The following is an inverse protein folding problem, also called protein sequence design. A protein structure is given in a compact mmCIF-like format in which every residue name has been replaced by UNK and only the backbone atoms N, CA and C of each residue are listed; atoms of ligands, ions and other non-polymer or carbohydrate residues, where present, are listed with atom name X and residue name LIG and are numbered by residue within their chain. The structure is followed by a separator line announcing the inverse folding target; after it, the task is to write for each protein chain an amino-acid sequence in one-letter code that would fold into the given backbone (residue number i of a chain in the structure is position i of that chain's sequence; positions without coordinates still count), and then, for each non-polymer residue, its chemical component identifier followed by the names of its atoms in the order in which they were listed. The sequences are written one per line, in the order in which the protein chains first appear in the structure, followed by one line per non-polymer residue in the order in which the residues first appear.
data_IF_617692368789
#
_entry.id   IF_617692368789
#
_cell.length_a   1.000
_cell.length_b   1.000
_cell.length_c   1.000
_cell.angle_alpha   90.00
_cell.angle_beta   90.00
_cell.angle_gamma   90.00
#
_symmetry.space_group_name_H-M   'P 1'
#
loop_
_entity.id
_entity.type
_entity.pdbx_description
1 polymer ?
#
# COMPACT_ATOMS: atom_id res chain seq x y z
N UNK A 1 18.59 12.60 -14.42
CA UNK A 1 18.29 14.15 -14.34
C UNK A 1 16.61 14.10 -14.20
N UNK A 2 16.34 14.77 -13.77
CA UNK A 2 14.48 15.18 -13.56
C UNK A 2 14.66 16.15 -14.83
N UNK A 3 13.67 16.77 -14.81
CA UNK A 3 13.31 17.98 -15.85
C UNK A 3 13.89 19.14 -15.48
N UNK A 4 14.19 19.45 -14.07
CA UNK A 4 15.03 20.13 -13.74
C UNK A 4 16.44 19.86 -13.34
N UNK A 5 17.26 19.21 -14.28
CA UNK A 5 18.51 19.23 -13.62
C UNK A 5 18.90 18.60 -12.66
N UNK A 6 18.49 17.77 -11.37
CA UNK A 6 18.87 17.52 -10.22
C UNK A 6 19.17 16.05 -10.61
N UNK A 7 19.92 15.60 -10.21
CA UNK A 7 20.28 14.31 -10.18
C UNK A 7 19.26 13.61 -9.22
N UNK A 8 18.45 12.61 -9.44
CA UNK A 8 17.44 11.70 -8.90
C UNK A 8 18.36 10.89 -7.71
N UNK A 9 18.30 11.29 -6.32
CA UNK A 9 18.58 10.80 -5.04
C UNK A 9 18.27 9.07 -5.23
N UNK A 10 19.31 8.54 -4.26
CA UNK A 10 19.10 7.06 -4.20
C UNK A 10 17.86 7.21 -2.99
N UNK A 11 16.59 6.02 -3.70
CA UNK A 11 15.69 5.66 -3.01
C UNK A 11 15.62 4.45 -2.16
N UNK A 12 15.10 4.17 -0.79
CA UNK A 12 15.45 3.29 -0.17
C UNK A 12 13.91 2.85 0.17
N UNK A 13 13.62 1.43 -0.53
CA UNK A 13 12.43 0.68 -0.41
C UNK A 13 12.56 0.23 0.67
N UNK A 14 11.40 0.60 1.92
CA UNK A 14 11.13 -0.17 2.96
C UNK A 14 9.76 -1.59 2.70
N UNK A 15 9.77 -2.93 3.08
CA UNK A 15 8.59 -3.35 2.30
C UNK A 15 9.06 -3.80 0.76
N UNK A 16 10.30 -3.84 0.25
CA UNK A 16 10.33 -4.05 -1.12
C UNK A 16 9.92 -5.65 -1.40
N UNK A 17 10.08 -6.68 -0.33
CA UNK A 17 9.55 -7.85 -1.18
C UNK A 17 8.01 -7.82 -0.43
N UNK A 18 7.62 -6.90 -0.31
CA UNK A 18 5.81 -7.24 -0.56
C UNK A 18 5.50 -7.07 -2.03
N UNK A 19 3.76 -7.38 -1.34
CA UNK A 19 3.06 -6.73 -2.87
C UNK A 19 3.15 -5.91 -3.59
N UNK A 20 3.04 -4.49 -3.16
CA UNK A 20 3.30 -3.45 -3.79
C UNK A 20 4.70 -3.17 -3.79
N UNK A 21 5.68 -3.50 -2.47
CA UNK A 21 6.71 -2.94 -3.05
C UNK A 21 7.79 -3.52 -4.08
N UNK A 22 7.50 -4.94 -4.24
CA UNK A 22 8.00 -5.33 -5.68
C UNK A 22 7.44 -4.68 -7.03
N UNK A 23 6.48 -4.26 -6.98
CA UNK A 23 5.56 -3.27 -7.79
C UNK A 23 6.51 -1.96 -7.84
N UNK A 24 6.35 -1.45 -6.42
CA UNK A 24 7.43 -0.05 -7.01
C UNK A 24 8.36 0.10 -7.24
N UNK A 25 9.41 -1.10 -7.05
CA UNK A 25 10.95 -1.24 -6.87
C UNK A 25 10.85 -1.80 -8.54
N UNK A 26 10.44 -2.22 -9.16
CA UNK A 26 10.37 -2.35 -10.60
C UNK A 26 9.87 -1.14 -11.17
N UNK A 27 8.83 -0.41 -11.17
CA UNK A 27 8.63 0.80 -11.41
C UNK A 27 9.63 1.76 -11.33
N UNK A 28 10.46 1.91 -10.41
CA UNK A 28 11.03 2.77 -9.65
C UNK A 28 12.64 2.50 -10.96
N UNK A 29 13.08 1.67 -11.01
CA UNK A 29 13.94 0.61 -11.96
C UNK A 29 13.53 1.13 -13.03
N UNK A 30 12.58 1.15 -13.84
CA UNK A 30 12.36 1.17 -15.02
C UNK A 30 12.46 2.60 -15.55
N UNK A 31 11.94 3.39 -14.67
CA UNK A 31 12.04 5.40 -14.85
C UNK A 31 13.45 5.34 -14.21
N UNK A 32 15.08 4.74 -14.33
CA UNK A 32 16.08 5.05 -13.70
C UNK A 32 16.48 6.20 -12.17
N UNK A 33 15.59 5.36 -11.50
CA UNK A 33 16.15 5.95 -9.79
C UNK A 33 17.03 4.22 -9.45
N UNK A 34 17.91 4.87 -8.67
CA UNK A 34 19.13 4.39 -8.01
C UNK A 34 17.51 3.90 -6.87
N UNK A 35 18.19 2.57 -6.47
CA UNK A 35 16.64 1.57 -5.56
C UNK A 35 17.55 1.10 -4.55
N UNK A 36 17.96 1.01 -3.55
CA UNK A 36 17.91 -0.09 -2.33
C UNK A 36 16.82 -0.33 -1.91
N UNK A 37 16.83 -1.67 -1.45
CA UNK A 37 15.90 -2.57 -1.04
C UNK A 37 15.88 -3.19 0.39
N UNK A 38 15.01 -2.81 1.38
CA UNK A 38 15.21 -3.29 2.59
C UNK A 38 14.58 -4.49 3.03
N UNK A 39 15.13 -5.30 2.85
CA UNK A 39 14.32 -7.50 3.38
C UNK A 39 15.36 -7.42 4.87
N UNK A 40 14.36 -8.31 5.20
CA UNK A 40 14.79 -9.08 6.78
C UNK A 40 16.12 -10.11 6.55
N UNK A 41 15.79 -10.71 5.48
CA UNK A 41 16.76 -11.75 4.51
C UNK A 41 17.51 -11.18 3.32
N UNK A 42 18.87 -12.15 3.66
CA UNK A 42 19.92 -11.87 2.71
C UNK A 42 19.56 -11.86 1.13
N UNK A 43 19.48 -10.98 0.19
CA UNK A 43 19.62 -11.60 -1.86
C UNK A 43 20.66 -11.95 -1.73
N UNK A 44 20.92 -12.60 -3.50
CA UNK A 44 21.66 -13.10 -4.34
C UNK A 44 21.69 -11.47 -5.02
N UNK A 45 23.17 -11.02 -5.12
CA UNK A 45 23.35 -9.90 -5.63
C UNK A 45 22.92 -9.83 -6.90
N UNK A 46 22.13 -8.53 -6.99
CA UNK A 46 21.32 -8.06 -8.47
C UNK A 46 22.18 -6.69 -8.65
N UNK A 47 22.79 -6.82 -9.81
CA UNK A 47 23.14 -5.20 -10.19
C UNK A 47 22.55 -4.33 -10.42
N UNK A 48 21.00 -4.34 -9.74
CA UNK A 48 19.82 -3.21 -10.47
C UNK A 48 20.19 -3.14 -9.45
N UNK A 49 19.54 -3.97 -8.29
CA UNK A 49 19.04 -3.14 -6.85
C UNK A 49 19.58 -3.36 -5.74
N UNK A 50 20.71 -2.12 -4.92
CA UNK A 50 20.93 -2.54 -3.54
C UNK A 50 20.17 -3.32 -2.45
N UNK A 51 20.53 -4.57 -2.12
CA UNK A 51 19.80 -4.59 -1.18
C UNK A 51 20.75 -5.17 -0.14
N UNK A 52 19.96 -4.45 1.34
CA UNK A 52 20.69 -4.33 2.39
C UNK A 52 19.66 -4.95 3.45
N UNK A 53 20.43 -6.01 4.34
CA UNK A 53 19.58 -6.70 5.33
C UNK A 53 19.43 -5.96 6.53
N UNK A 54 18.04 -5.80 6.96
CA UNK A 54 17.73 -4.95 8.16
C UNK A 54 16.09 -5.44 8.53
N UNK A 55 16.21 -5.09 9.74
CA UNK A 55 14.59 -5.46 10.10
C UNK A 55 13.99 -4.09 11.32
N UNK A 56 12.84 -3.27 10.45
CA UNK A 56 12.66 -2.40 11.02
C UNK A 56 11.75 -2.29 12.25
N UNK A 57 11.27 -3.55 13.16
CA UNK A 57 10.90 -4.18 14.16
C UNK A 57 11.97 -3.94 14.97
N UNK A 58 13.17 -4.52 14.73
CA UNK A 58 13.99 -4.72 16.02
C UNK A 58 15.08 -2.88 15.39
N UNK A 59 15.25 -2.37 14.50
CA UNK A 59 16.19 -1.88 14.17
C UNK A 59 17.59 -1.87 13.04
N UNK A 60 17.85 -3.55 13.77
CA UNK A 60 18.68 -3.52 12.90
C UNK A 60 18.90 -3.70 11.84
N UNK A 61 20.26 -2.62 10.93
CA UNK A 61 20.41 -2.44 9.29
C UNK A 61 19.87 -1.42 9.45
N UNK A 62 18.88 -0.86 9.76
CA UNK A 62 18.34 0.49 9.30
C UNK A 62 19.15 1.59 9.56
N UNK A 63 20.47 2.19 9.70
CA UNK A 63 21.46 3.02 9.76
C UNK A 63 22.14 3.12 8.54
N UNK A 64 22.24 1.53 8.69
CA UNK A 64 23.17 1.15 7.01
C UNK A 64 22.28 1.22 5.49
N UNK A 65 20.97 1.08 6.02
CA UNK A 65 20.15 0.92 4.67
C UNK A 65 19.75 2.57 4.00
N UNK A 66 19.62 3.39 5.56
CA UNK A 66 19.29 5.08 5.52
C UNK A 66 21.23 5.51 4.88
N UNK A 67 21.73 5.11 5.00
CA UNK A 67 23.39 6.09 4.20
C UNK A 67 23.47 6.39 3.06
N UNK A 68 23.51 7.57 2.65
CA UNK A 68 23.46 8.43 1.30
C UNK A 68 21.94 7.82 1.13
N UNK A 69 21.09 8.07 1.43
CA UNK A 69 19.85 7.87 0.79
C UNK A 69 19.23 9.03 0.92
N UNK A 70 18.25 9.34 -0.17
CA UNK A 70 17.98 10.95 -0.35
C UNK A 70 16.45 10.85 0.37
N UNK A 71 15.72 10.05 -0.44
CA UNK A 71 14.30 9.19 -0.16
C UNK A 71 14.13 8.01 0.55
N UNK A 72 13.30 8.01 1.36
CA UNK A 72 12.66 7.15 1.76
C UNK A 72 11.10 6.40 1.75
N UNK A 73 11.16 5.19 0.44
CA UNK A 73 9.42 4.37 0.62
C UNK A 73 9.35 4.02 1.15
N UNK A 74 8.07 4.62 2.30
CA UNK A 74 7.78 3.25 3.65
C UNK A 74 6.85 2.75 3.53
N UNK A 75 7.36 1.40 3.06
CA UNK A 75 5.71 0.47 2.84
C UNK A 75 5.70 -0.81 3.22
N UNK A 76 7.17 -0.75 4.32
CA UNK A 76 6.73 -1.76 5.63
C UNK A 76 5.22 -1.63 6.13
N UNK A 77 4.70 -3.27 6.14
CA UNK A 77 3.42 -3.17 6.76
C UNK A 77 3.13 -4.60 7.33
N UNK A 78 2.57 -4.93 8.52
CA UNK A 78 2.13 -6.26 8.92
C UNK A 78 0.83 -5.84 9.65
N UNK A 79 -0.26 -5.91 8.68
CA UNK A 79 -1.55 -6.17 8.89
C UNK A 79 -1.90 -7.44 9.64
N UNK A 80 -2.80 -7.51 10.33
CA UNK A 80 -3.59 -8.54 10.78
C UNK A 80 -3.02 -9.25 11.85
N UNK A 81 -1.11 -9.28 12.42
CA UNK A 81 -0.47 -9.85 13.22
C UNK A 81 -0.55 -9.28 15.11
N UNK A 82 -1.75 -9.65 15.71
CA UNK A 82 -1.59 -9.22 16.76
C UNK A 82 -0.69 -9.57 17.54
N UNK A 83 -0.33 -8.01 18.37
CA UNK A 83 1.02 -7.92 19.23
C UNK A 83 1.78 -7.57 18.59
N UNK A 84 2.27 -8.15 17.01
CA UNK A 84 3.16 -7.76 16.23
C UNK A 84 2.94 -6.16 15.13
N UNK A 85 1.81 -5.84 14.84
CA UNK A 85 1.30 -5.02 13.98
C UNK A 85 1.14 -3.80 14.60
N UNK A 86 1.50 -3.71 15.77
CA UNK A 86 1.89 -1.99 16.45
C UNK A 86 3.88 -2.14 16.40
N UNK A 87 4.10 -3.01 16.33
CA UNK A 87 6.25 -2.96 16.53
C UNK A 87 6.64 -2.26 15.12
N UNK A 88 5.58 -3.16 13.85
CA UNK A 88 6.36 -2.70 12.98
C UNK A 88 5.62 -1.24 12.23
N UNK A 89 4.47 -0.99 12.64
CA UNK A 89 3.80 0.30 12.02
C UNK A 89 3.57 1.41 13.09
N UNK A 90 4.74 1.13 13.83
CA UNK A 90 4.25 2.48 14.61
C UNK A 90 5.87 2.72 15.75
N UNK A 91 6.39 1.97 15.99
CA UNK A 91 7.82 1.20 17.38
C UNK A 91 8.83 1.52 15.58
N UNK A 92 8.40 0.60 14.59
CA UNK A 92 9.80 -0.14 13.29
C UNK A 92 9.27 1.37 12.81
N UNK A 93 8.23 2.32 12.14
CA UNK A 93 8.50 3.48 11.68
C UNK A 93 9.15 4.36 12.73
N UNK A 94 8.86 5.06 13.84
CA UNK A 94 9.58 5.65 14.64
C UNK A 94 11.12 5.48 14.51
N UNK A 95 11.24 3.93 14.38
CA UNK A 95 13.57 4.00 14.12
C UNK A 95 13.83 4.07 12.89
N UNK A 96 12.88 4.12 12.06
CA UNK A 96 13.28 4.68 10.54
C UNK A 96 13.63 5.76 10.27
N UNK A 97 12.50 6.64 11.31
CA UNK A 97 12.81 8.20 10.84
C UNK A 97 13.45 8.37 11.83
N UNK A 98 13.99 8.33 12.96
CA UNK A 98 15.40 8.90 13.99
C UNK A 98 16.33 8.47 12.94
N UNK A 99 17.05 7.02 12.47
CA UNK A 99 18.17 6.45 11.63
C UNK A 99 17.57 8.06 10.11
N UNK A 100 16.82 7.51 9.80
CA UNK A 100 16.76 8.80 8.82
C UNK A 100 16.77 9.90 8.67
N UNK A 101 16.73 10.50 9.99
CA UNK A 101 17.09 12.12 10.04
C UNK A 101 18.46 12.20 10.22
N UNK A 102 19.08 11.13 11.12
CA UNK A 102 20.47 11.23 11.70
C UNK A 102 21.43 11.22 10.18
N UNK A 103 20.79 10.16 9.43
CA UNK A 103 21.15 9.88 8.07
C UNK A 103 21.35 11.43 7.09
N UNK A 104 20.38 12.10 7.28
CA UNK A 104 20.53 13.55 6.24
C UNK A 104 18.79 13.05 5.19
N UNK A 105 18.25 11.91 5.20
CA UNK A 105 17.39 11.86 4.48
C UNK A 105 16.16 13.34 4.26
N UNK A 106 16.38 13.37 3.23
CA UNK A 106 15.26 14.82 2.62
C UNK A 106 13.83 14.54 2.42
N UNK A 107 13.34 13.11 2.37
CA UNK A 107 11.68 13.50 1.96
C UNK A 107 11.35 11.47 2.59
N UNK A 108 10.22 11.73 3.13
CA UNK A 108 9.67 10.13 3.51
C UNK A 108 7.99 10.23 2.39
N UNK A 109 8.20 9.37 1.81
CA UNK A 109 6.82 8.85 1.11
C UNK A 109 6.39 7.84 2.04
N UNK A 110 5.19 7.84 2.22
CA UNK A 110 4.73 7.28 3.13
C UNK A 110 3.11 6.96 2.43
N UNK A 111 2.67 5.48 2.65
CA UNK A 111 1.21 4.72 2.14
C UNK A 111 0.82 4.13 3.21
N UNK A 112 -0.36 4.93 3.21
CA UNK A 112 -1.66 4.93 4.09
C UNK A 112 -3.31 4.40 3.64
N UNK A 113 -3.86 4.20 4.33
CA UNK A 113 -4.83 3.74 4.09
C UNK A 113 -6.51 4.87 3.87
N UNK A 114 -7.11 5.04 2.67
CA UNK A 114 -8.35 5.83 2.57
C UNK A 114 -9.06 5.51 3.88
N UNK A 115 -9.77 6.94 4.44
CA UNK A 115 -10.27 6.51 5.94
C UNK A 115 -10.24 5.67 6.99
N UNK A 116 -8.52 5.37 7.07
CA UNK A 116 -8.31 5.24 8.10
C UNK A 116 -8.26 6.10 9.99
N UNK A 117 -8.79 6.76 9.39
CA UNK A 117 -9.33 7.71 10.44
C UNK A 117 -10.69 7.91 11.17
N UNK A 118 -11.59 7.26 10.11
CA UNK A 118 -12.84 7.53 10.20
C UNK A 118 -13.75 5.77 10.41
N UNK A 119 -12.92 4.84 10.39
CA UNK A 119 -12.85 3.25 10.86
C UNK A 119 -12.54 3.12 11.75
N UNK A 120 -13.36 2.68 13.15
CA UNK A 120 -13.04 1.89 14.11
C UNK A 120 -12.02 0.60 13.61
N UNK A 121 -11.22 0.37 13.67
CA UNK A 121 -10.34 -0.73 13.25
C UNK A 121 -8.48 -0.82 13.90
N UNK A 122 -8.52 -1.78 14.96
CA UNK A 122 -7.22 -1.39 15.63
C UNK A 122 -6.26 -1.36 14.75
N UNK A 123 -5.73 -2.10 13.62
CA UNK A 123 -5.00 -1.56 12.57
C UNK A 123 -4.49 -0.69 11.58
N UNK A 124 -6.40 0.40 11.51
CA UNK A 124 -6.25 1.79 10.93
C UNK A 124 -5.57 2.82 12.38
N UNK A 125 -5.67 2.52 13.36
CA UNK A 125 -5.52 3.39 14.25
C UNK A 125 -4.35 3.30 14.19
N UNK A 126 -3.34 2.59 13.55
CA UNK A 126 -1.59 2.15 13.91
C UNK A 126 -1.01 3.47 12.70
N UNK A 127 -1.79 3.17 11.45
CA UNK A 127 -1.89 4.03 10.22
C UNK A 127 -1.91 5.48 10.65
N UNK A 128 -2.72 5.69 11.35
CA UNK A 128 -3.05 7.11 11.57
C UNK A 128 -1.88 7.54 12.20
N UNK A 129 -1.33 6.44 14.19
CA UNK A 129 -0.56 6.86 14.49
C UNK A 129 0.95 6.89 14.13
N UNK A 130 0.90 6.16 12.67
CA UNK A 130 2.30 6.91 12.17
C UNK A 130 2.45 7.72 11.07
N UNK A 131 1.39 7.82 10.96
CA UNK A 131 0.82 9.22 9.88
C UNK A 131 1.55 10.34 10.56
N UNK A 132 0.88 10.50 11.91
CA UNK A 132 1.00 11.71 12.78
C UNK A 132 2.80 11.76 13.44
N UNK A 133 3.59 10.65 13.33
CA UNK A 133 4.97 10.52 13.51
C UNK A 133 5.31 10.83 12.24
N UNK A 134 5.36 10.82 11.32
CA UNK A 134 6.08 11.02 10.03
C UNK A 134 5.33 12.87 9.71
N UNK A 135 4.01 13.17 10.34
CA UNK A 135 3.57 14.87 9.96
C UNK A 135 4.50 15.62 11.02
N UNK A 136 4.73 15.00 12.28
CA UNK A 136 5.63 15.88 13.53
C UNK A 136 6.99 15.70 13.37
N UNK A 137 7.56 14.95 12.22
CA UNK A 137 8.54 14.92 12.46
C UNK A 137 9.44 15.52 11.75
N UNK A 138 10.78 15.91 11.20
CA UNK A 138 11.41 17.37 10.84
C UNK A 138 11.79 17.18 9.16
N UNK A 139 11.79 15.44 8.92
CA UNK A 139 11.60 15.30 7.44
C UNK A 139 10.62 15.62 6.89
N UNK A 140 10.80 16.71 5.84
CA UNK A 140 9.79 16.45 4.65
C UNK A 140 9.37 15.20 4.02
N UNK A 141 8.31 15.05 4.11
CA UNK A 141 6.61 14.22 3.82
C UNK A 141 6.18 14.17 2.99
N UNK A 142 5.53 13.09 2.26
CA UNK A 142 4.11 13.14 1.45
C UNK A 142 3.73 11.80 1.99
N UNK A 143 2.34 11.90 2.15
CA UNK A 143 1.61 10.55 2.70
C UNK A 143 0.32 10.20 1.89
N UNK A 144 0.35 8.88 1.07
CA UNK A 144 -0.13 8.83 0.33
C UNK A 144 -1.37 7.55 0.82
N UNK A 145 -3.12 8.04 1.31
CA UNK A 145 -3.99 7.07 1.95
C UNK A 145 -4.56 6.52 0.35
N UNK A 146 -4.25 5.22 0.55
CA UNK A 146 -4.44 4.53 -0.75
C UNK A 146 -5.99 3.31 -0.66
N UNK A 147 -6.74 3.61 -1.81
CA UNK A 147 -7.80 2.34 -1.56
C UNK A 147 -7.14 0.79 -1.67
N UNK A 148 -7.85 0.09 -1.25
CA UNK A 148 -7.55 -1.17 -0.85
C UNK A 148 -7.01 -2.03 -2.41
N UNK A 149 -5.86 -2.40 -1.99
CA UNK A 149 -5.57 -3.04 -3.61
C UNK A 149 -6.37 -3.95 -3.81
N UNK A 150 -6.45 -4.41 -4.91
CA UNK A 150 -7.30 -5.16 -5.92
C UNK A 150 -6.40 -6.62 -5.47
N UNK A 151 -5.55 -7.49 -4.99
CA UNK A 151 -5.27 -8.57 -4.81
C UNK A 151 -5.64 -9.12 -2.96
N UNK A 152 -5.56 -7.34 -2.69
CA UNK A 152 -6.18 -7.64 -1.07
C UNK A 152 -7.40 -8.23 -1.38
N UNK A 153 -8.32 -7.26 -1.85
CA UNK A 153 -9.54 -7.66 -2.23
C UNK A 153 -10.12 -9.07 -2.64
N UNK A 154 -9.35 -9.41 -3.51
CA UNK A 154 -8.76 -11.01 -4.01
C UNK A 154 -9.07 -11.83 -3.27
N UNK A 155 -8.02 -11.44 -2.17
CA UNK A 155 -7.60 -12.53 -1.31
C UNK A 155 -8.90 -13.01 -0.10
N UNK A 156 -9.66 -11.81 0.05
CA UNK A 156 -10.40 -11.52 1.03
C UNK A 156 -11.88 -11.96 1.24
N UNK A 157 -12.16 -12.47 -0.59
CA UNK A 157 -13.33 -13.15 -1.19
C UNK A 157 -12.96 -14.54 -1.32
N UNK A 158 -11.57 -14.88 -1.61
CA UNK A 158 -11.18 -16.29 -1.81
C UNK A 158 -11.21 -16.76 -0.40
N UNK A 159 -10.72 -15.70 0.89
CA UNK A 159 -10.60 -16.66 2.01
C UNK A 159 -12.05 -16.46 2.26
N UNK A 160 -13.08 -15.83 2.51
CA UNK A 160 -14.75 -16.15 2.57
C UNK A 160 -15.48 -16.89 2.48
N UNK A 161 -14.84 -17.54 0.72
CA UNK A 161 -15.34 -18.42 -0.04
C UNK A 161 -16.05 -19.84 0.23
N UNK A 162 -14.70 -20.45 1.61
CA UNK A 162 -14.64 -21.28 2.27
C UNK A 162 -15.75 -22.44 1.92
N UNK A 163 -16.93 -21.41 2.65
CA UNK A 163 -17.85 -22.57 3.22
C UNK A 163 -19.34 -22.30 1.78
N UNK A 164 -19.32 -21.88 0.67
CA UNK A 164 -20.30 -22.11 -0.37
C UNK A 164 -21.11 -20.74 -0.17
N UNK A 165 -20.92 -19.86 0.60
CA UNK A 165 -21.40 -18.66 1.13
C UNK A 165 -20.20 -17.15 0.83
N UNK A 166 -21.07 -16.28 0.39
CA UNK A 166 -20.15 -14.85 0.83
C UNK A 166 -21.49 -14.03 1.00
N UNK A 167 -20.91 -13.38 2.43
CA UNK A 167 -21.69 -12.15 2.79
C UNK A 167 -21.29 -10.85 2.19
N UNK A 168 -22.19 -10.04 1.62
CA UNK A 168 -21.70 -9.08 1.20
C UNK A 168 -23.23 -8.08 1.76
N UNK A 169 -22.54 -6.87 2.04
CA UNK A 169 -23.52 -5.35 2.71
C UNK A 169 -23.07 -5.05 1.08
N UNK A 170 -24.22 -4.36 0.75
CA UNK A 170 -24.90 -3.66 -0.38
C UNK A 170 -24.58 -2.06 -0.10
N UNK A 171 -24.14 -1.63 0.80
CA UNK A 171 -24.11 -0.20 1.38
C UNK A 171 -22.86 0.10 1.86
N UNK A 172 -21.69 -1.43 1.81
CA UNK A 172 -20.33 -1.08 2.02
C UNK A 172 -19.63 -0.74 0.60
N UNK A 173 -19.02 1.00 0.56
CA UNK A 173 -18.85 0.74 -0.74
C UNK A 173 -17.10 1.06 -0.53
N UNK A 174 -16.16 0.35 -1.67
CA UNK A 174 -14.98 0.56 -1.09
C UNK A 174 -14.58 0.90 -2.87
N UNK A 175 -13.03 1.49 -3.46
CA UNK A 175 -12.43 2.11 -4.57
C UNK A 175 -11.65 1.33 -4.63
N UNK A 176 -11.03 0.26 -5.18
CA UNK A 176 -10.01 -0.90 -4.70
C UNK A 176 -8.88 -0.25 -5.94
N UNK A 177 -7.62 -0.21 -5.42
CA UNK A 177 -6.54 0.15 -6.72
C UNK A 177 -5.64 -0.64 -6.85
N UNK A 178 -5.34 -0.79 -7.76
CA UNK A 178 -4.31 -1.87 -8.79
C UNK A 178 -2.90 -1.09 -8.27
N UNK A 179 -2.03 -2.00 -8.00
CA UNK A 179 -0.56 -1.79 -7.69
C UNK A 179 0.23 -1.16 -8.87
N UNK A 180 -0.15 -1.42 -9.90
CA UNK A 180 1.01 -0.58 -10.94
C UNK A 180 0.38 0.78 -10.70
N UNK A 181 -0.81 1.45 -10.94
CA UNK A 181 -1.52 2.72 -10.40
C UNK A 181 -0.72 3.20 -9.18
N UNK A 182 -0.81 2.73 -8.42
CA UNK A 182 -0.06 3.07 -7.14
C UNK A 182 1.90 3.42 -7.34
N UNK A 183 1.92 2.26 -7.48
CA UNK A 183 3.80 2.49 -8.05
C UNK A 183 3.53 3.79 -9.05
N UNK A 184 3.10 3.77 -10.04
CA UNK A 184 2.93 5.34 -10.80
C UNK A 184 2.40 6.04 -10.02
N UNK A 185 1.98 6.42 -9.18
CA UNK A 185 1.59 7.69 -8.41
C UNK A 185 2.74 7.90 -7.10
N UNK A 186 3.49 6.72 -6.54
CA UNK A 186 4.63 7.15 -5.61
C UNK A 186 5.49 7.84 -6.37
N UNK A 187 5.88 6.88 -7.99
CA UNK A 187 6.98 7.60 -8.73
C UNK A 187 6.55 8.91 -8.81
N UNK A 188 5.15 9.46 -9.52
CA UNK A 188 4.57 11.11 -9.41
C UNK A 188 4.96 11.56 -8.23
N UNK A 189 5.21 11.11 -7.15
CA UNK A 189 4.87 11.69 -5.47
C UNK A 189 6.97 12.03 -5.69
N UNK A 190 7.53 10.85 -6.16
CA UNK A 190 9.13 11.28 -5.69
C UNK A 190 10.04 12.30 -6.48
N UNK A 191 8.72 12.61 -7.48
CA UNK A 191 9.64 13.83 -8.64
C UNK A 191 8.80 15.34 -8.42
N UNK A 192 8.04 15.07 -8.11
CA UNK A 192 7.22 16.21 -7.23
C UNK A 192 7.82 16.49 -6.13
N UNK A 193 8.50 15.81 -5.73
CA UNK A 193 9.50 16.32 -4.23
C UNK A 193 8.06 16.11 -3.19
N UNK A 194 8.72 16.77 -1.85
CA UNK A 194 8.02 16.72 -0.58
C UNK A 194 6.56 17.36 -1.00
N UNK A 195 5.51 16.94 -0.51
CA UNK A 195 4.16 17.15 -0.05
C UNK A 195 3.79 17.41 1.34
N UNK A 196 3.66 18.44 2.25
CA UNK A 196 3.32 18.56 3.39
C UNK A 196 1.71 18.28 3.78
N UNK A 197 1.38 17.64 3.30
CA UNK A 197 -0.48 17.04 3.07
C UNK A 197 -0.30 15.26 3.11
N UNK A 198 -1.78 14.83 3.33
CA UNK A 198 -2.09 13.82 3.19
C UNK A 198 -2.99 13.72 1.37
N UNK A 199 -2.68 13.19 0.76
CA UNK A 199 -3.24 12.82 -0.73
C UNK A 199 -3.77 11.73 -0.74
N UNK A 200 -5.37 11.05 -0.96
CA UNK A 200 -6.11 10.48 -0.98
C UNK A 200 -5.85 9.80 -2.62
N UNK A 201 -5.82 8.60 -2.83
CA UNK A 201 -5.82 7.98 -4.01
C UNK A 201 -6.08 5.90 -4.64
N UNK A 202 -7.45 6.18 -4.82
CA UNK A 202 -8.46 5.15 -5.20
C UNK A 202 -8.46 4.74 -6.39
N UNK A 203 -8.71 3.88 -6.82
CA UNK A 203 -8.88 3.23 -8.09
C UNK A 203 -9.99 3.58 -8.82
N UNK A 204 -9.96 3.79 -9.96
CA UNK A 204 -10.90 4.14 -11.04
C UNK A 204 -12.67 4.22 -11.12
N UNK A 205 -13.10 3.01 -10.10
CA UNK A 205 -14.52 2.63 -9.86
C UNK A 205 -14.57 2.37 -8.12
N UNK A 206 -15.72 3.26 -8.00
CA UNK A 206 -16.34 3.12 -6.34
C UNK A 206 -17.30 1.80 -6.75
N UNK A 207 -16.97 0.59 -6.05
CA UNK A 207 -17.65 -0.73 -6.14
C UNK A 207 -18.78 -0.91 -4.47
N UNK A 208 -19.76 -1.59 -4.46
CA UNK A 208 -20.28 -2.44 -3.50
C UNK A 208 -19.40 -3.63 -3.35
N UNK A 209 -19.47 -4.20 -2.22
CA UNK A 209 -19.17 -5.68 -2.06
C UNK A 209 -19.70 -6.87 -2.57
N UNK A 210 -21.03 -6.44 -3.12
CA UNK A 210 -21.89 -7.22 -3.79
C UNK A 210 -21.14 -7.10 -5.44
N UNK A 211 -21.41 -6.54 -5.94
CA UNK A 211 -20.63 -5.74 -7.33
C UNK A 211 -19.06 -6.81 -7.32
N UNK A 212 -18.01 -6.27 -6.43
CA UNK A 212 -17.28 -6.99 -6.30
C UNK A 212 -16.77 -8.08 -5.95
N UNK A 213 -17.80 -8.92 -5.41
CA UNK A 213 -18.31 -10.63 -4.95
C UNK A 213 -18.70 -11.27 -6.49
N UNK A 214 -19.34 -10.18 -6.95
CA UNK A 214 -20.44 -11.08 -8.06
C UNK A 214 -19.41 -11.31 -9.31
N UNK A 215 -18.14 -10.15 -9.67
CA UNK A 215 -17.50 -10.46 -10.73
C UNK A 215 -16.42 -11.04 -10.13
N UNK A 216 -15.76 -10.93 -9.18
CA UNK A 216 -15.01 -12.32 -8.48
C UNK A 216 -15.45 -13.77 -8.57
N UNK A 217 -16.69 -14.09 -8.46
CA UNK A 217 -17.07 -15.06 -9.12
C UNK A 217 -17.67 -15.46 -10.14
N UNK A 218 -17.63 -14.55 -11.23
CA UNK A 218 -17.53 -14.59 -12.36
C UNK A 218 -16.28 -14.90 -13.18
N UNK A 219 -15.38 -14.73 -12.24
CA UNK A 219 -14.28 -14.36 -12.96
C UNK A 219 -13.40 -15.65 -12.65
N UNK A 220 -13.62 -16.24 -11.10
CA UNK A 220 -12.89 -17.83 -10.68
C UNK A 220 -13.41 -18.63 -11.36
N UNK A 221 -14.70 -18.48 -11.90
CA UNK A 221 -15.99 -19.98 -11.92
C UNK A 221 -16.35 -20.33 -10.60
N UNK A 222 -16.07 -20.11 -9.44
CA UNK A 222 -17.22 -20.52 -8.25
C UNK A 222 -18.43 -20.49 -8.51
N UNK A 223 -19.06 -21.25 -7.77
CA UNK A 223 -20.39 -20.92 -7.15
C UNK A 223 -20.63 -20.90 -5.87
N UNK A 224 -21.17 -19.50 -5.46
CA UNK A 224 -21.04 -19.36 -4.13
C UNK A 224 -22.47 -18.38 -3.99
N UNK A 225 -23.64 -18.57 -3.12
CA UNK A 225 -24.58 -17.84 -3.01
C UNK A 225 -23.98 -16.58 -2.42
N UNK A 226 -24.53 -15.76 -2.44
CA UNK A 226 -24.13 -13.84 -2.09
C UNK A 226 -25.07 -13.38 -1.03
N UNK A 227 -25.41 -13.91 -0.31
CA UNK A 227 -26.07 -13.12 1.20
C UNK A 227 -26.32 -12.03 1.38
N UNK A 228 -27.20 -10.67 1.18
CA UNK A 228 -27.30 -9.65 0.91
C UNK A 228 -27.38 -9.32 2.48
N UNK A 229 -26.53 -9.74 3.55
CA UNK A 229 -26.32 -9.14 5.26
C UNK A 229 -25.97 -7.82 5.38
N UNK A 230 -26.25 -7.26 6.14
CA UNK A 230 -25.73 -6.00 6.91
C UNK A 230 -24.68 -6.26 7.88
N UNK A 231 -23.61 -5.59 7.91
CA UNK A 231 -22.77 -5.89 8.95
C UNK A 231 -23.43 -5.08 9.79
N UNK A 232 -23.28 -5.62 11.27
CA UNK A 232 -23.86 -5.02 12.47
C UNK A 232 -23.07 -3.98 13.12
N UNK A 233 -22.98 -3.38 13.77
CA UNK A 233 -22.41 -2.84 14.69
C UNK A 233 -21.82 -1.54 14.03
N UNK A 234 -20.74 -1.02 15.12
CA UNK A 234 -20.17 0.39 14.62
C UNK A 234 -19.44 0.28 13.43
N UNK A 235 -18.33 -1.08 12.98
CA UNK A 235 -17.86 -0.81 12.34
C UNK A 235 -18.51 -0.73 11.08
N UNK A 236 -19.89 -1.65 10.93
CA UNK A 236 -20.33 -1.63 9.83
C UNK A 236 -21.24 -0.17 9.25
N UNK A 237 -21.31 0.67 10.23
CA UNK A 237 -21.87 1.66 10.02
C UNK A 237 -20.99 2.60 9.57
N UNK A 238 -19.67 2.50 9.71
CA UNK A 238 -18.29 3.31 9.14
C UNK A 238 -18.25 3.05 8.35
N UNK A 239 -18.31 1.42 7.76
CA UNK A 239 -17.66 1.35 6.42
C UNK A 239 -18.98 1.66 5.21
N UNK A 240 -20.39 1.73 5.84
CA UNK A 240 -21.09 2.49 4.79
C UNK A 240 -21.47 4.15 5.07
N UNK A 241 -20.85 4.74 5.61
CA UNK A 241 -20.66 5.86 5.45
C UNK A 241 -19.88 6.18 4.14
N UNK A 242 -19.03 5.67 3.53
CA UNK A 242 -18.53 5.66 2.52
C UNK A 242 -16.94 6.36 2.61
N UNK A 243 -16.56 5.97 3.95
CA UNK A 243 -15.23 6.03 4.27
C UNK A 243 -13.95 5.85 3.11
N UNK A 244 -14.30 4.64 3.22
CA UNK A 244 -12.87 4.20 1.77
C UNK A 244 -12.99 4.49 0.45
N UNK A 245 -13.39 5.43 0.37
CA UNK A 245 -13.63 6.13 -1.00
C UNK A 245 -13.08 7.43 -1.23
N UNK A 246 -11.87 7.89 -2.38
CA UNK A 246 -11.81 9.24 -2.47
C UNK A 246 -12.74 9.85 -3.60
N UNK A 247 -13.31 11.06 -3.14
CA UNK A 247 -14.13 11.71 -4.40
C UNK A 247 -12.90 12.56 -5.24
N UNK A 248 -11.70 12.78 -4.73
CA UNK A 248 -11.11 13.45 -5.49
C UNK A 248 -9.88 13.29 -6.41
N UNK A 249 -9.68 13.70 -7.86
CA UNK A 249 -8.91 13.01 -8.31
C UNK A 249 -7.15 13.68 -8.49
N UNK A 250 -6.18 12.77 -8.80
CA UNK A 250 -5.91 11.42 -10.15
C UNK A 250 -6.62 10.65 -9.28
N UNK A 251 -6.97 9.26 -10.09
CA UNK A 251 -7.41 8.20 -9.52
C UNK A 251 -6.59 7.33 -10.33
N UNK A 252 -6.38 6.02 -9.68
CA UNK A 252 -6.08 4.74 -10.77
C UNK A 252 -6.72 4.84 -12.13
N UNK A 253 -6.55 3.69 -12.88
CA UNK A 253 -6.75 3.55 -14.48
C UNK A 253 -7.24 2.42 -14.57
N UNK A 254 -6.56 1.32 -13.70
CA UNK A 254 -7.20 -0.46 -13.77
C UNK A 254 -8.33 -0.63 -13.41
N UNK A 255 -9.53 -1.44 -13.44
CA UNK A 255 -10.60 -1.62 -13.08
C UNK A 255 -10.24 -2.51 -12.19
N UNK A 256 -11.38 -3.43 -11.43
CA UNK A 256 -11.33 -4.22 -10.70
C UNK A 256 -12.01 -5.78 -11.66
N UNK A 257 -12.57 -5.68 -12.90
CA UNK A 257 -12.85 -6.22 -13.66
C UNK A 257 -11.45 -6.70 -14.68
N UNK A 258 -10.68 -5.63 -15.18
CA UNK A 258 -9.58 -6.36 -15.92
C UNK A 258 -8.46 -6.86 -14.80
N UNK A 259 -8.53 -6.77 -13.94
CA UNK A 259 -7.40 -7.24 -12.92
C UNK A 259 -8.07 -8.57 -12.54
N UNK A 260 -9.21 -8.84 -12.25
CA UNK A 260 -9.83 -10.42 -12.53
C UNK A 260 -9.71 -11.21 -13.77
N UNK A 261 -9.55 -10.58 -15.06
CA UNK A 261 -9.63 -11.05 -15.72
C UNK A 261 -7.87 -11.41 -16.31
N UNK A 262 -7.13 -10.48 -15.85
CA UNK A 262 -5.74 -10.89 -16.24
C UNK A 262 -5.08 -11.75 -15.18
N UNK A 263 -6.09 -12.21 -14.05
CA UNK A 263 -5.05 -13.27 -13.17
C UNK A 263 -6.02 -14.45 -13.30
N UNK A 264 -7.22 -14.21 -13.46
CA UNK A 264 -8.34 -15.98 -14.09
C UNK A 264 -8.87 -16.13 -14.89
N UNK A 265 -8.23 -15.09 -16.11
CA UNK A 265 -7.86 -15.72 -17.60
C UNK A 265 -7.66 -16.80 -18.16
N UNK A 266 -8.55 -18.20 -19.09
CA UNK A 266 -7.59 -19.32 -19.17
C UNK A 266 -6.32 -18.81 -19.63
N UNK A 267 -5.45 -19.19 -19.77
CA UNK A 267 -4.61 -19.14 -20.63
C UNK A 267 -4.81 -19.93 -22.05
N UNK A 268 -5.40 -19.51 -23.21
CA UNK A 268 -5.47 -19.70 -24.64
C UNK A 268 -4.56 -20.33 -25.20
N UNK A 269 -3.03 -20.29 -24.47
CA UNK A 269 -2.04 -21.04 -25.17
C UNK A 269 -1.61 -21.94 -24.02
N UNK A 270 -1.95 -23.58 -24.45
CA UNK A 270 -0.93 -24.33 -24.25
C UNK A 270 -1.41 -25.35 -25.16
#
# INVERSE_FOLDING_TARGET
MDSNGRARGPVLVTGATGTLGRVVVARLRSVGFPVRGLSRRKHLPDDRIDWVVGDVTTGSGIGSAVEGIHTVVHLASAPYRRGYTRSVEIDGTRRLLDEAHTAGVQHIVYTSIIGCDHIPWAYFETKVAAEELIAKGPIPFSILRLGQFHDFVDRALSSLSGIGLLVADRKVLAQPVDTSDVAERITAALRAGPASGIEEFGGPEVLDLRIAAQQWLAATGKRRAILPVRIPGKLGRAFRDGHLTAPAAPRGSRTWREYLAAKYSPDITR
#
